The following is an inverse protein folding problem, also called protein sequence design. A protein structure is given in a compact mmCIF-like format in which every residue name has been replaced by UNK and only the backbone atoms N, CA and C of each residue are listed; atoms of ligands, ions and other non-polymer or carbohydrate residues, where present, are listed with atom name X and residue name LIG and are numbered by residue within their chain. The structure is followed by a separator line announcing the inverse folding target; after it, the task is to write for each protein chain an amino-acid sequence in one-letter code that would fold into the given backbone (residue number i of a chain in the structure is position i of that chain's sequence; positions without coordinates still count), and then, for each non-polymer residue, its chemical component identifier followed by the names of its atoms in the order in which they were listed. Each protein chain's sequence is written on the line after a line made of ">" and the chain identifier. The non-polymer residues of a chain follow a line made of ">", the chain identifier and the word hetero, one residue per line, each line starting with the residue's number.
data_IF_748257553438
#
_entry.id   IF_748257553438
#
_cell.length_a   1.000
_cell.length_b   1.000
_cell.length_c   1.000
_cell.angle_alpha   90.00
_cell.angle_beta   90.00
_cell.angle_gamma   90.00
#
_symmetry.space_group_name_H-M   'P 1'
#
loop_
_entity.id
_entity.type
_entity.pdbx_description
1 polymer ?
#
# COMPACT_ATOMS: atom_id res chain seq x y z
N UNK A 1 65.40 41.47 78.23
CA UNK A 1 65.44 40.37 77.51
C UNK A 1 64.71 40.00 77.10
N UNK A 2 64.70 40.13 75.47
CA UNK A 2 63.72 39.73 74.03
C UNK A 2 64.02 38.49 73.93
N UNK A 3 62.42 37.83 73.77
CA UNK A 3 62.17 36.99 73.11
C UNK A 3 60.92 36.54 72.83
N UNK A 4 60.56 37.76 71.47
CA UNK A 4 59.16 37.35 70.40
C UNK A 4 59.05 35.79 70.30
N UNK A 5 57.85 35.09 70.79
CA UNK A 5 57.88 33.99 69.98
C UNK A 5 56.64 33.92 68.45
N UNK A 6 57.27 33.45 67.59
CA UNK A 6 56.97 33.75 66.10
C UNK A 6 55.88 32.76 65.78
N UNK A 7 54.18 32.84 66.30
CA UNK A 7 53.03 32.07 65.79
C UNK A 7 53.14 32.29 64.00
N UNK A 8 53.73 30.58 63.41
CA UNK A 8 53.93 30.38 62.43
C UNK A 8 52.29 30.27 62.08
N UNK A 9 51.71 31.24 60.83
CA UNK A 9 50.35 31.07 60.37
C UNK A 9 50.46 29.28 59.06
N UNK A 10 49.96 28.63 59.64
CA UNK A 10 49.48 27.62 58.90
C UNK A 10 48.84 28.28 57.68
N UNK A 11 49.04 27.97 56.54
CA UNK A 11 48.23 28.69 55.48
C UNK A 11 47.40 27.05 54.64
N UNK A 12 46.18 26.80 55.19
CA UNK A 12 45.35 26.13 54.71
C UNK A 12 45.12 26.25 53.06
N UNK A 13 45.38 25.78 52.48
CA UNK A 13 45.46 25.28 51.25
C UNK A 13 44.00 25.94 50.77
N UNK A 14 43.75 27.07 50.81
CA UNK A 14 42.07 27.30 49.76
C UNK A 14 42.06 26.88 48.38
N UNK A 15 41.20 25.66 48.62
CA UNK A 15 41.04 25.29 46.99
C UNK A 15 40.01 26.21 46.41
N UNK A 16 40.65 26.84 45.24
CA UNK A 16 39.79 27.50 44.48
C UNK A 16 38.87 26.72 43.82
N UNK A 17 37.66 26.78 43.85
CA UNK A 17 36.70 26.07 43.38
C UNK A 17 37.36 26.23 41.64
N UNK A 18 37.11 24.59 41.02
CA UNK A 18 37.29 24.62 40.03
C UNK A 18 36.22 24.90 39.12
N UNK A 19 35.75 25.95 38.29
CA UNK A 19 34.29 26.31 37.74
C UNK A 19 34.30 25.40 36.36
N UNK A 20 33.89 24.08 37.24
CA UNK A 20 33.55 23.21 36.49
C UNK A 20 32.58 23.67 35.67
N UNK A 21 32.66 24.11 34.73
CA UNK A 21 31.86 24.84 33.63
C UNK A 21 30.18 23.90 33.75
N UNK A 22 29.58 24.65 33.75
CA UNK A 22 28.75 23.87 34.33
C UNK A 22 28.38 22.80 33.09
N UNK A 23 28.05 21.30 33.12
CA UNK A 23 27.73 20.34 32.19
C UNK A 23 26.61 21.18 31.21
N UNK A 24 26.69 21.09 30.27
CA UNK A 24 26.04 21.98 29.36
C UNK A 24 24.19 21.38 29.65
N UNK A 25 23.41 21.49 30.14
CA UNK A 25 22.29 20.48 29.95
C UNK A 25 21.92 20.68 28.57
N UNK A 26 22.11 19.55 27.91
CA UNK A 26 21.49 19.41 26.93
C UNK A 26 19.95 19.03 27.18
N UNK A 27 18.86 19.97 27.19
CA UNK A 27 17.88 19.51 27.53
C UNK A 27 17.45 18.62 26.16
N UNK A 28 16.38 17.56 26.33
CA UNK A 28 16.11 16.57 25.23
C UNK A 28 15.74 17.72 24.04
N UNK A 29 15.47 17.74 23.36
CA UNK A 29 14.99 18.08 21.67
C UNK A 29 13.46 17.47 22.25
N UNK A 30 12.65 18.92 21.82
CA UNK A 30 11.21 17.91 21.45
C UNK A 30 10.88 17.01 20.66
N UNK A 31 9.97 15.86 20.49
CA UNK A 31 9.96 15.12 19.52
C UNK A 31 9.07 16.10 18.67
N UNK A 32 9.95 15.63 17.30
CA UNK A 32 9.42 15.58 15.75
C UNK A 32 8.18 15.53 15.69
N UNK A 33 6.92 15.84 14.88
CA UNK A 33 6.08 15.18 14.86
C UNK A 33 6.16 15.39 13.35
N UNK A 34 5.86 14.69 12.24
CA UNK A 34 6.04 14.34 10.77
C UNK A 34 4.68 13.86 10.29
N UNK A 35 3.75 14.99 9.88
CA UNK A 35 2.28 14.83 9.67
C UNK A 35 1.80 15.81 8.76
N UNK A 36 0.70 14.80 8.25
CA UNK A 36 0.49 15.39 6.79
C UNK A 36 -0.32 17.01 6.94
N UNK A 37 -0.22 17.75 6.11
CA UNK A 37 0.01 19.36 5.44
C UNK A 37 -1.37 19.53 4.94
N UNK A 38 -1.70 20.53 4.74
CA UNK A 38 -2.83 20.89 3.70
C UNK A 38 -3.17 20.56 2.43
N UNK A 39 -1.64 20.24 1.47
CA UNK A 39 -1.35 19.50 0.36
C UNK A 39 -1.88 17.82 0.34
N UNK A 40 -1.96 17.44 1.47
CA UNK A 40 -1.77 16.09 1.66
C UNK A 40 -3.11 15.53 1.98
N UNK A 41 -4.03 16.80 2.82
CA UNK A 41 -5.43 16.20 3.41
C UNK A 41 -5.99 16.88 2.35
N UNK A 42 -5.80 17.79 1.53
CA UNK A 42 -6.82 18.21 0.11
C UNK A 42 -6.73 16.63 -0.71
N UNK A 43 -5.25 16.54 -0.93
CA UNK A 43 -5.39 14.92 -1.82
C UNK A 43 -6.46 14.12 -1.42
N UNK A 44 -5.85 13.42 0.12
CA UNK A 44 -7.23 12.65 0.28
C UNK A 44 -8.38 12.63 -0.10
N UNK A 45 -9.37 13.89 0.44
CA UNK A 45 -10.29 14.20 -0.25
C UNK A 45 -10.69 14.37 -1.33
N UNK A 46 -9.82 14.85 -2.42
CA UNK A 46 -10.04 14.85 -3.89
C UNK A 46 -9.87 13.24 -4.34
N UNK A 47 -9.25 12.88 -3.68
CA UNK A 47 -9.21 10.96 -4.54
C UNK A 47 -10.27 10.24 -3.86
N UNK A 48 -10.70 10.65 -2.89
CA UNK A 48 -12.21 10.11 -2.44
C UNK A 48 -12.97 10.60 -3.37
N UNK A 49 -13.33 11.75 -3.84
CA UNK A 49 -14.26 11.81 -4.57
C UNK A 49 -13.89 11.01 -6.07
N UNK A 50 -12.59 11.32 -6.61
CA UNK A 50 -12.77 10.65 -7.47
C UNK A 50 -13.04 9.36 -7.55
N UNK A 51 -12.90 8.20 -6.45
CA UNK A 51 -13.26 6.92 -6.42
C UNK A 51 -14.87 6.50 -6.30
N UNK A 52 -15.83 7.38 -5.80
CA UNK A 52 -16.85 7.84 -5.57
C UNK A 52 -17.02 7.91 -6.92
N UNK A 53 -17.04 8.47 -7.77
CA UNK A 53 -17.12 9.00 -9.31
C UNK A 53 -16.80 7.81 -9.90
N UNK A 54 -15.76 7.56 -9.72
CA UNK A 54 -15.65 5.87 -10.58
C UNK A 54 -16.19 4.37 -10.43
N UNK A 55 -16.31 4.61 -8.86
CA UNK A 55 -17.76 3.01 -8.48
C UNK A 55 -19.36 3.46 -9.07
N UNK A 56 -19.93 5.10 -9.19
CA UNK A 56 -20.86 5.35 -9.98
C UNK A 56 -20.69 4.67 -11.38
N UNK A 57 -19.67 5.34 -11.96
CA UNK A 57 -19.72 5.30 -13.15
C UNK A 57 -19.72 3.23 -13.79
N UNK A 58 -18.63 2.90 -12.95
CA UNK A 58 -18.08 1.63 -13.12
C UNK A 58 -19.82 0.63 -12.83
N UNK A 59 -20.93 1.09 -12.07
CA UNK A 59 -21.81 0.64 -11.43
C UNK A 59 -23.18 1.02 -12.56
N UNK A 60 -23.10 2.07 -12.89
CA UNK A 60 -23.76 2.61 -14.22
C UNK A 60 -23.18 1.77 -15.71
N UNK A 61 -22.41 1.38 -15.81
CA UNK A 61 -21.86 0.32 -17.31
C UNK A 61 -22.60 -0.62 -16.42
N UNK A 62 -22.09 -1.57 -15.43
CA UNK A 62 -22.85 -2.73 -15.58
C UNK A 62 -24.25 -2.75 -15.67
N UNK A 63 -25.26 -1.95 -15.48
CA UNK A 63 -26.48 -2.01 -15.40
C UNK A 63 -27.22 -1.96 -16.96
N UNK A 64 -25.96 -1.65 -18.21
CA UNK A 64 -26.11 -1.93 -19.61
C UNK A 64 -25.81 -3.56 -19.47
N UNK A 65 -25.44 -4.47 -18.64
CA UNK A 65 -24.57 -6.01 -19.04
C UNK A 65 -25.93 -6.95 -18.56
N UNK A 66 -25.78 -8.38 -18.97
CA UNK A 66 -26.76 -8.66 -18.17
C UNK A 66 -25.75 -9.60 -17.13
N UNK A 67 -26.59 -10.09 -16.22
CA UNK A 67 -26.31 -10.48 -14.34
C UNK A 67 -24.63 -11.87 -15.26
N UNK A 68 -25.14 -12.45 -16.07
CA UNK A 68 -24.19 -13.67 -15.81
C UNK A 68 -22.33 -13.46 -16.59
N UNK A 69 -22.67 -11.92 -17.02
CA UNK A 69 -21.16 -11.65 -17.20
C UNK A 69 -21.09 -10.33 -16.77
N UNK A 70 -21.34 -9.89 -15.71
CA UNK A 70 -21.32 -8.52 -14.99
C UNK A 70 -19.80 -8.67 -14.25
N UNK A 71 -19.44 -9.75 -14.01
CA UNK A 71 -18.37 -10.22 -13.26
C UNK A 71 -17.08 -9.57 -13.30
N UNK A 72 -16.58 -8.62 -14.24
CA UNK A 72 -15.15 -7.63 -14.51
C UNK A 72 -15.99 -6.29 -13.30
N UNK A 73 -16.98 -5.92 -13.81
CA UNK A 73 -17.62 -4.75 -13.68
C UNK A 73 -18.11 -4.54 -12.28
N UNK A 74 -18.40 -5.85 -11.31
CA UNK A 74 -18.93 -6.38 -9.91
C UNK A 74 -17.40 -5.77 -8.93
N UNK A 75 -16.33 -6.41 -9.78
CA UNK A 75 -14.81 -6.34 -9.13
C UNK A 75 -14.56 -5.07 -9.76
N UNK A 76 -14.47 -4.82 -10.64
CA UNK A 76 -13.81 -3.09 -10.68
C UNK A 76 -14.52 -2.22 -10.28
N UNK A 77 -15.58 -1.98 -9.98
CA UNK A 77 -16.94 -1.34 -8.99
C UNK A 77 -16.02 -1.64 -7.52
N UNK A 78 -15.86 -2.77 -6.56
CA UNK A 78 -15.58 -2.96 -5.64
C UNK A 78 -14.35 -2.17 -5.19
N UNK A 79 -13.02 -2.53 -5.63
CA UNK A 79 -11.92 -2.07 -5.85
C UNK A 79 -12.18 -0.45 -5.41
N UNK A 80 -13.27 0.18 -6.66
CA UNK A 80 -13.17 1.58 -5.99
C UNK A 80 -14.03 1.59 -5.30
N UNK A 81 -14.64 1.12 -4.33
CA UNK A 81 -15.43 1.59 -3.09
C UNK A 81 -14.39 1.35 -2.13
N UNK A 82 -13.86 0.50 -2.29
CA UNK A 82 -13.44 0.08 -1.17
C UNK A 82 -12.09 0.83 -0.65
N UNK A 83 -11.50 1.33 -1.93
CA UNK A 83 -10.31 2.35 -2.39
C UNK A 83 -10.92 3.83 -1.78
N UNK A 84 -11.82 4.25 -1.70
CA UNK A 84 -13.31 5.65 -1.44
C UNK A 84 -13.48 5.37 0.38
N UNK A 85 -13.74 4.15 0.57
CA UNK A 85 -13.50 4.00 2.25
C UNK A 85 -12.05 3.75 2.47
N UNK A 86 -10.98 3.69 1.95
CA UNK A 86 -10.09 4.29 2.72
C UNK A 86 -9.82 5.46 2.82
N UNK A 87 -9.61 5.81 1.38
CA UNK A 87 -9.21 7.72 1.40
C UNK A 87 -10.20 8.37 2.10
N UNK A 88 -11.82 7.85 2.47
CA UNK A 88 -11.82 8.68 3.45
C UNK A 88 -12.17 8.53 5.01
N UNK A 89 -11.25 7.15 5.25
CA UNK A 89 -10.72 7.08 6.68
C UNK A 89 -9.63 7.41 6.62
N UNK A 90 -8.64 8.00 5.59
CA UNK A 90 -7.54 8.40 5.68
C UNK A 90 -7.83 10.19 6.15
N UNK A 91 -9.13 10.58 5.34
CA UNK A 91 -9.00 12.13 5.12
C UNK A 91 -8.85 12.06 6.62
N UNK A 92 -10.54 11.78 7.19
CA UNK A 92 -11.19 12.15 8.44
C UNK A 92 -10.16 11.52 9.77
N UNK A 93 -9.19 11.29 9.62
CA UNK A 93 -7.66 10.89 10.14
C UNK A 93 -7.84 9.09 11.35
N UNK A 94 -9.18 8.55 10.57
CA UNK A 94 -9.46 7.08 11.56
C UNK A 94 -8.70 6.53 10.92
N UNK A 95 -8.19 6.36 10.13
CA UNK A 95 -7.34 5.08 8.94
C UNK A 95 -5.60 5.13 9.59
N UNK A 96 -5.34 5.99 10.02
CA UNK A 96 -4.19 6.89 10.51
C UNK A 96 -3.44 6.99 11.90
N UNK A 97 -2.33 6.48 12.30
CA UNK A 97 -1.77 6.41 13.16
C UNK A 97 -0.10 7.07 13.69
N UNK A 98 0.56 7.15 14.44
CA UNK A 98 2.04 7.75 14.56
C UNK A 98 2.79 6.46 15.01
N UNK A 99 3.93 6.33 14.37
CA UNK A 99 5.04 5.55 14.05
C UNK A 99 6.11 5.99 15.37
N UNK A 100 6.54 5.80 16.21
CA UNK A 100 7.41 6.28 17.00
C UNK A 100 8.91 5.87 16.50
N UNK A 101 10.01 6.84 16.55
CA UNK A 101 10.99 6.27 15.54
C UNK A 101 12.43 7.00 16.92
N UNK A 102 13.23 6.28 16.77
CA UNK A 102 14.41 7.35 17.00
C UNK A 102 15.93 7.18 16.26
N UNK A 103 16.04 8.58 16.06
CA UNK A 103 17.24 8.78 14.66
C UNK A 103 18.78 9.01 15.58
N UNK A 104 19.37 8.31 15.22
CA UNK A 104 20.69 8.11 15.37
C UNK A 104 21.59 9.36 15.03
N UNK A 105 22.11 10.62 15.43
CA UNK A 105 23.01 11.58 14.69
C UNK A 105 24.47 11.35 15.09
N UNK A 106 24.96 10.70 13.77
CA UNK A 106 26.38 10.93 14.09
C UNK A 106 27.24 12.44 14.15
N UNK A 107 28.10 12.08 15.30
CA UNK A 107 28.90 13.47 14.83
C UNK A 107 30.50 13.18 14.87
N UNK A 108 31.33 13.71 14.50
CA UNK A 108 32.69 13.58 14.30
C UNK A 108 33.67 13.43 15.58
N UNK A 109 33.33 14.66 16.32
CA UNK A 109 33.64 15.33 17.63
C UNK A 109 33.53 14.96 19.04
N UNK A 110 32.08 14.71 18.91
CA UNK A 110 31.10 14.73 19.85
C UNK A 110 30.33 13.38 20.10
N UNK A 111 29.85 13.16 21.18
CA UNK A 111 28.80 11.51 21.58
C UNK A 111 27.63 11.73 20.51
N UNK A 112 27.26 10.37 19.81
CA UNK A 112 26.17 10.76 19.52
C UNK A 112 25.05 11.05 19.76
N UNK A 113 23.70 12.00 18.86
CA UNK A 113 22.66 12.52 19.64
C UNK A 113 20.94 11.53 18.95
N UNK A 114 20.17 11.78 19.49
CA UNK A 114 19.19 10.80 19.56
C UNK A 114 18.42 11.78 19.60
N UNK A 115 17.77 12.06 18.27
CA UNK A 115 15.93 12.63 18.05
C UNK A 115 14.58 11.85 18.25
N UNK A 116 13.45 12.26 19.07
CA UNK A 116 12.99 11.51 18.66
C UNK A 116 11.41 12.23 17.74
N UNK A 117 11.38 11.17 16.37
CA UNK A 117 10.45 11.40 15.37
C UNK A 117 8.82 10.45 15.62
N UNK A 118 7.93 11.08 15.31
CA UNK A 118 6.98 10.27 15.18
C UNK A 118 6.37 10.46 14.19
N UNK A 119 6.65 9.91 12.95
CA UNK A 119 5.70 9.62 11.60
C UNK A 119 4.40 9.30 11.39
N UNK A 120 4.07 10.06 11.10
CA UNK A 120 1.92 9.33 10.38
C UNK A 120 2.19 8.53 9.51
N UNK A 121 1.43 7.41 9.87
CA UNK A 121 1.45 6.18 8.89
C UNK A 121 0.31 6.16 8.45
N UNK A 122 -0.29 6.05 7.31
CA UNK A 122 -1.53 5.80 6.63
C UNK A 122 -1.96 4.30 6.38
N UNK A 123 -2.15 3.70 7.80
CA UNK A 123 -2.12 2.25 7.70
C UNK A 123 -3.83 1.37 6.97
N UNK A 124 -4.48 2.46 6.87
CA UNK A 124 -5.39 1.97 6.28
C UNK A 124 -5.15 2.17 4.54
N UNK A 125 -4.35 2.76 4.21
CA UNK A 125 -4.03 2.10 2.92
C UNK A 125 -3.28 0.58 2.06
N UNK A 126 -2.76 0.36 3.31
CA UNK A 126 -2.45 -1.25 3.69
C UNK A 126 -3.90 -2.01 3.42
N UNK A 127 -4.92 -1.91 4.38
CA UNK A 127 -6.11 -2.66 4.30
C UNK A 127 -6.88 -2.30 3.40
N UNK A 128 -6.94 -1.31 2.34
CA UNK A 128 -7.45 -0.65 1.08
C UNK A 128 -6.79 -1.92 -0.01
N UNK A 129 -5.40 -2.16 0.28
CA UNK A 129 -4.46 -2.77 -0.52
C UNK A 129 -4.94 -4.34 -0.52
N UNK A 130 -4.57 -4.73 0.99
CA UNK A 130 -5.20 -6.33 0.81
C UNK A 130 -6.17 -6.57 0.28
N UNK A 131 -7.88 -5.39 0.23
CA UNK A 131 -9.01 -5.62 -0.36
C UNK A 131 -8.58 -5.66 -2.14
N UNK A 132 -8.22 -4.90 -2.72
CA UNK A 132 -7.81 -4.24 -3.93
C UNK A 132 -7.20 -4.94 -4.91
N UNK A 133 -6.04 -5.10 -4.13
CA UNK A 133 -5.00 -5.56 -4.79
C UNK A 133 -5.28 -7.33 -5.70
N UNK A 134 -5.73 -7.96 -4.33
CA UNK A 134 -6.42 -9.31 -4.86
C UNK A 134 -7.54 -9.22 -5.93
N UNK A 135 -8.27 -8.51 -5.49
CA UNK A 135 -9.74 -8.11 -7.07
C UNK A 135 -8.86 -7.79 -7.74
N UNK A 136 -7.85 -6.48 -8.10
CA UNK A 136 -7.27 -6.25 -9.85
C UNK A 136 -6.49 -7.57 -10.09
N UNK A 137 -6.01 -8.72 -9.31
CA UNK A 137 -5.14 -9.55 -9.74
C UNK A 137 -6.36 -10.83 -10.28
N UNK A 138 -7.12 -10.44 -9.39
CA UNK A 138 -8.31 -12.16 -10.35
C UNK A 138 -8.81 -11.32 -11.46
N UNK A 139 -9.72 -9.79 -11.67
CA UNK A 139 -9.64 -9.40 -13.03
C UNK A 139 -8.45 -10.30 -14.02
N UNK A 140 -7.01 -9.16 -13.86
CA UNK A 140 -6.23 -9.91 -14.63
C UNK A 140 -6.00 -11.62 -14.83
N UNK A 141 -6.37 -11.95 -13.41
CA UNK A 141 -6.07 -13.53 -14.06
C UNK A 141 -7.41 -14.40 -14.97
N UNK A 142 -8.48 -13.74 -14.86
CA UNK A 142 -9.83 -14.08 -15.38
C UNK A 142 -9.68 -13.75 -16.99
N UNK A 143 -9.10 -12.47 -17.15
CA UNK A 143 -9.00 -12.06 -18.11
C UNK A 143 -7.58 -13.03 -19.30
N UNK A 144 -6.91 -13.07 -18.24
CA UNK A 144 -5.92 -14.28 -18.84
C UNK A 144 -6.02 -15.86 -19.53
N UNK A 145 -7.36 -15.98 -18.04
CA UNK A 145 -8.08 -17.45 -18.18
C UNK A 145 -7.09 -18.39 -17.41
N UNK A 146 -6.56 -17.78 -16.29
CA UNK A 146 -6.00 -18.61 -15.37
C UNK A 146 -6.38 -19.73 -14.67
N UNK A 147 -6.06 -20.63 -14.54
CA UNK A 147 -7.11 -21.92 -13.59
C UNK A 147 -7.07 -20.93 -11.78
N UNK A 148 -7.67 -21.96 -11.17
CA UNK A 148 -7.73 -21.47 -9.93
C UNK A 148 -6.86 -21.79 -9.01
N UNK A 149 -6.06 -22.88 -9.33
CA UNK A 149 -4.61 -23.02 -8.34
C UNK A 149 -3.63 -21.41 -8.52
N UNK A 150 -3.40 -20.90 -9.79
CA UNK A 150 -2.53 -20.02 -10.05
C UNK A 150 -2.95 -18.93 -9.70
N UNK A 151 -4.67 -18.84 -9.73
CA UNK A 151 -5.08 -17.22 -9.09
C UNK A 151 -4.89 -17.75 -7.82
N UNK A 152 -5.31 -18.75 -6.77
CA UNK A 152 -5.43 -18.97 -5.35
C UNK A 152 -3.89 -18.54 -5.27
N UNK A 153 -2.73 -18.90 -5.74
CA UNK A 153 -1.25 -19.01 -5.48
C UNK A 153 -1.19 -17.13 -5.68
N UNK A 154 -1.65 -16.24 -6.55
CA UNK A 154 -1.21 -15.19 -7.04
C UNK A 154 -2.21 -14.06 -5.81
N UNK A 155 -3.20 -14.49 -5.49
CA UNK A 155 -3.78 -13.87 -4.21
C UNK A 155 -3.16 -13.80 -3.24
N UNK A 156 -2.56 -15.67 -2.65
CA UNK A 156 -2.37 -15.03 -1.52
C UNK A 156 -0.51 -14.93 -1.36
N UNK A 157 0.54 -14.71 -2.47
CA UNK A 157 1.65 -13.97 -2.97
C UNK A 157 1.20 -12.38 -2.38
N UNK A 158 0.10 -11.88 -2.69
CA UNK A 158 0.14 -10.22 -2.97
C UNK A 158 -0.93 -10.00 -1.66
N UNK A 159 -1.71 -10.90 -0.83
CA UNK A 159 -1.85 -10.40 1.05
C UNK A 159 -0.48 -10.89 1.35
N UNK A 160 0.11 -11.71 1.12
CA UNK A 160 1.67 -11.83 1.92
C UNK A 160 2.67 -10.00 1.58
N UNK A 161 2.53 -9.76 0.27
CA UNK A 161 3.12 -8.54 0.23
C UNK A 161 2.25 -7.31 0.41
N UNK A 162 1.55 -7.25 0.75
CA UNK A 162 0.77 -6.33 1.28
C UNK A 162 1.11 -5.99 3.11
N UNK A 163 0.51 -7.36 3.92
CA UNK A 163 0.83 -7.32 5.07
C UNK A 163 1.82 -7.21 5.55
N UNK A 164 3.46 -8.06 4.77
CA UNK A 164 4.34 -7.38 5.59
C UNK A 164 4.76 -6.29 4.86
N UNK A 165 4.37 -5.32 3.93
CA UNK A 165 4.07 -4.17 3.77
C UNK A 165 4.36 -3.19 5.06
N UNK A 166 2.82 -3.86 5.40
CA UNK A 166 2.08 -2.95 6.34
C UNK A 166 3.34 -3.34 7.79
N UNK A 167 3.57 -4.50 8.28
CA UNK A 167 4.94 -4.14 9.39
C UNK A 167 5.94 -3.90 8.87
N UNK A 168 6.40 -3.50 7.72
CA UNK A 168 7.48 -2.75 7.36
C UNK A 168 7.45 -1.79 7.79
N UNK A 169 6.30 -0.75 7.49
CA UNK A 169 5.35 0.22 8.00
C UNK A 169 6.10 1.09 9.39
N UNK A 170 5.85 0.04 9.73
CA UNK A 170 5.84 -0.15 11.99
C UNK A 170 6.98 -0.50 11.47
N UNK A 171 8.03 -1.11 11.34
CA UNK A 171 9.18 -1.68 11.84
C UNK A 171 9.83 -0.49 12.40
N UNK A 172 10.48 -0.88 13.35
CA UNK A 172 11.82 -0.18 14.38
C UNK A 172 12.79 0.31 13.78
N UNK A 173 13.54 1.43 14.02
CA UNK A 173 14.39 1.49 13.34
C UNK A 173 15.31 1.44 14.03
N UNK A 174 16.81 1.55 13.10
CA UNK A 174 18.23 0.56 13.53
C UNK A 174 18.17 -1.13 13.94
N UNK A 175 17.06 -1.60 13.60
CA UNK A 175 16.91 -3.33 13.44
C UNK A 175 16.73 -3.51 12.12
N UNK A 176 17.42 -5.04 11.64
CA UNK A 176 17.17 -5.64 10.85
C UNK A 176 15.27 -5.79 10.17
N UNK A 177 14.53 -6.05 11.02
CA UNK A 177 13.13 -6.36 10.83
C UNK A 177 12.47 -5.30 9.83
N UNK A 178 12.18 -3.64 9.67
CA UNK A 178 11.75 -3.06 8.79
C UNK A 178 12.11 -3.31 7.60
N UNK A 179 13.51 -4.03 7.51
CA UNK A 179 14.07 -4.48 5.91
C UNK A 179 13.66 -5.70 5.16
N UNK A 180 13.82 -6.72 6.60
CA UNK A 180 13.14 -8.08 6.30
C UNK A 180 12.03 -8.05 6.07
N UNK A 181 10.78 -7.29 7.13
CA UNK A 181 9.57 -7.20 6.04
C UNK A 181 9.47 -6.24 4.84
N UNK A 182 10.59 -5.75 4.55
CA UNK A 182 10.38 -5.02 3.26
C UNK A 182 10.80 -6.02 2.27
N UNK A 183 11.68 -6.93 2.23
CA UNK A 183 12.43 -7.42 1.23
C UNK A 183 11.62 -9.46 1.26
N UNK A 184 10.64 -9.26 2.24
CA UNK A 184 9.74 -10.50 1.98
C UNK A 184 8.77 -9.57 1.62
N UNK A 185 7.94 -8.42 1.59
CA UNK A 185 7.24 -8.13 0.56
C UNK A 185 7.56 -8.11 -0.96
N UNK A 186 8.81 -7.44 -1.18
CA UNK A 186 9.43 -7.48 -2.54
C UNK A 186 9.63 -9.14 -3.33
N UNK A 187 9.59 -10.24 -2.36
CA UNK A 187 10.19 -11.25 -2.96
C UNK A 187 8.68 -11.55 -3.14
N UNK A 188 7.43 -11.89 -2.71
CA UNK A 188 6.18 -11.82 -2.12
C UNK A 188 5.71 -11.06 -3.71
N UNK A 189 6.09 -9.92 -4.00
CA UNK A 189 5.79 -9.29 -5.80
C UNK A 189 6.46 -10.15 -6.62
N UNK A 190 7.59 -10.47 -6.31
CA UNK A 190 8.01 -11.31 -7.39
C UNK A 190 7.53 -12.88 -8.16
N UNK A 191 6.69 -13.10 -7.06
CA UNK A 191 5.77 -14.10 -6.84
C UNK A 191 4.43 -13.73 -7.62
N UNK A 192 3.78 -12.44 -7.57
CA UNK A 192 2.56 -12.28 -8.68
C UNK A 192 3.32 -11.80 -9.72
N UNK A 193 4.07 -11.30 -10.01
CA UNK A 193 4.81 -10.70 -11.32
C UNK A 193 5.15 -12.51 -12.06
N UNK A 194 5.94 -13.24 -11.13
CA UNK A 194 5.73 -14.56 -11.99
C UNK A 194 4.55 -15.50 -12.47
N UNK A 195 4.03 -15.65 -11.77
CA UNK A 195 2.17 -15.89 -12.39
C UNK A 195 1.77 -14.79 -13.01
N UNK A 196 1.86 -13.56 -13.12
CA UNK A 196 1.49 -12.82 -14.74
C UNK A 196 1.84 -13.13 -16.03
N UNK A 197 3.35 -12.77 -15.52
CA UNK A 197 4.35 -12.76 -16.49
C UNK A 197 4.61 -14.54 -17.41
N UNK A 198 4.49 -15.66 -16.64
CA UNK A 198 4.64 -16.72 -17.12
C UNK A 198 3.35 -17.66 -17.29
N UNK A 199 2.44 -17.43 -16.57
CA UNK A 199 1.15 -18.21 -16.31
C UNK A 199 0.22 -17.64 -17.14
N UNK A 200 0.34 -16.32 -17.05
CA UNK A 200 -0.98 -15.32 -17.80
C UNK A 200 -0.87 -15.23 -18.92
N UNK A 201 0.17 -14.75 -19.31
CA UNK A 201 1.19 -14.96 -21.13
C UNK A 201 0.60 -16.18 -21.50
N UNK A 202 0.88 -17.21 -21.12
CA UNK A 202 0.64 -18.77 -21.79
C UNK A 202 -0.91 -18.99 -21.95
N UNK A 203 -1.29 -18.70 -21.14
CA UNK A 203 -2.96 -18.30 -21.09
C UNK A 203 -3.66 -17.63 -22.34
N UNK A 204 -3.15 -16.53 -22.16
CA UNK A 204 -3.72 -15.42 -22.92
C UNK A 204 -3.51 -15.54 -24.10
N UNK A 205 -2.35 -16.04 -24.72
CA UNK A 205 -2.10 -16.33 -25.71
C UNK A 205 -2.57 -17.70 -26.77
N UNK A 206 -2.78 -18.30 -25.70
CA UNK A 206 -3.55 -19.72 -25.92
C UNK A 206 -5.13 -19.16 -26.19
N UNK A 207 -5.57 -17.93 -26.11
CA UNK A 207 -7.07 -17.76 -26.38
C UNK A 207 -7.10 -16.97 -27.45
N UNK A 208 -6.29 -15.98 -28.12
CA UNK A 208 -6.29 -15.45 -29.41
C UNK A 208 -5.08 -14.10 -29.04
N UNK A 209 -4.45 -13.80 -30.43
CA UNK A 209 -3.89 -12.89 -30.61
C UNK A 209 -4.40 -11.22 -29.75
N UNK A 210 -5.34 -11.08 -30.46
CA UNK A 210 -6.31 -10.14 -29.62
C UNK A 210 -6.37 -9.74 -27.96
N UNK A 211 -6.43 -10.91 -27.57
CA UNK A 211 -6.24 -11.11 -26.07
C UNK A 211 -5.26 -11.22 -25.39
N UNK A 212 -4.04 -11.75 -26.03
CA UNK A 212 -2.94 -11.59 -26.01
C UNK A 212 -2.25 -10.44 -25.38
N UNK A 213 -2.47 -9.74 -26.74
CA UNK A 213 -1.61 -8.22 -26.71
C UNK A 213 -2.64 -6.90 -25.48
N UNK A 214 -4.05 -7.21 -25.43
CA UNK A 214 -4.32 -6.40 -24.67
C UNK A 214 -4.35 -7.15 -23.24
N UNK A 215 -3.84 -8.65 -22.84
CA UNK A 215 -3.65 -8.87 -21.98
C UNK A 215 -2.06 -8.48 -21.48
N UNK A 216 -1.22 -8.28 -22.02
CA UNK A 216 0.30 -8.16 -22.04
C UNK A 216 0.17 -6.65 -21.91
N UNK A 217 -0.35 -5.82 -22.58
CA UNK A 217 -0.74 -4.25 -22.54
C UNK A 217 -0.50 -3.90 -21.08
N UNK A 218 -2.25 -4.50 -20.27
CA UNK A 218 -3.22 -4.12 -19.00
C UNK A 218 -1.98 -4.61 -17.73
N UNK A 219 -1.55 -6.09 -18.13
CA UNK A 219 -0.90 -7.01 -17.23
C UNK A 219 0.58 -5.81 -17.10
N UNK A 220 1.31 -5.49 -17.76
CA UNK A 220 2.25 -4.73 -17.96
C UNK A 220 2.25 -3.01 -17.35
N UNK A 221 1.08 -2.71 -18.00
CA UNK A 221 0.87 -1.04 -16.87
C UNK A 221 0.63 -1.46 -15.68
N UNK A 222 -0.02 -2.47 -15.36
CA UNK A 222 0.02 -2.97 -13.82
C UNK A 222 1.20 -2.88 -13.12
N UNK A 223 2.08 -3.66 -13.89
CA UNK A 223 2.83 -4.22 -13.29
C UNK A 223 4.23 -3.21 -12.89
N UNK A 224 3.79 -2.19 -14.18
CA UNK A 224 5.12 -0.97 -14.29
C UNK A 224 4.65 -0.10 -13.03
N UNK A 225 2.98 0.07 -12.87
CA UNK A 225 2.63 1.41 -11.76
C UNK A 225 2.74 0.38 -10.39
N UNK A 226 2.62 -0.68 -10.33
CA UNK A 226 2.93 -1.29 -8.62
C UNK A 226 4.29 -1.39 -8.77
N UNK A 227 5.24 -1.54 -9.21
CA UNK A 227 6.38 -1.27 -8.96
C UNK A 227 7.30 0.03 -8.57
N UNK A 228 6.44 0.69 -8.47
CA UNK A 228 6.24 1.91 -8.01
C UNK A 228 6.32 2.18 -6.89
N UNK A 229 5.03 1.11 -6.32
CA UNK A 229 4.54 1.48 -4.70
C UNK A 229 5.82 0.81 -3.76
N UNK A 230 6.39 -0.34 -4.05
CA UNK A 230 7.56 -0.05 -2.96
C UNK A 230 8.93 1.01 -3.19
N UNK A 231 9.34 1.22 -4.31
CA UNK A 231 9.93 2.70 -4.56
C UNK A 231 9.71 3.48 -3.74
N UNK A 232 8.28 4.00 -3.94
CA UNK A 232 7.46 5.56 -2.97
C UNK A 232 8.02 4.93 -1.53
N UNK A 233 7.60 3.69 -1.43
CA UNK A 233 7.76 3.16 0.02
C UNK A 233 9.33 3.09 0.36
N UNK A 234 10.16 2.70 -0.59
CA UNK A 234 11.82 2.98 0.15
C UNK A 234 12.66 4.03 0.37
N UNK A 235 11.57 5.15 -0.60
CA UNK A 235 12.21 7.11 -0.61
C UNK A 235 11.06 7.37 0.90
N UNK A 236 10.23 7.20 0.67
CA UNK A 236 9.42 7.70 1.75
C UNK A 236 9.52 7.27 3.44
N UNK A 237 9.42 5.54 3.72
CA UNK A 237 9.00 5.13 5.43
C UNK A 237 10.66 4.80 5.10
N UNK A 238 10.87 3.98 4.11
CA UNK A 238 12.35 3.32 4.32
C UNK A 238 13.65 4.32 4.68
N UNK A 239 13.97 5.49 3.67
CA UNK A 239 14.62 6.36 3.82
C UNK A 239 14.48 7.69 3.95
N UNK A 240 13.10 8.21 4.50
CA UNK A 240 12.93 9.28 5.05
C UNK A 240 12.91 10.44 4.25
N UNK A 241 13.48 10.71 2.97
CA UNK A 241 13.48 11.48 1.89
C UNK A 241 12.37 12.10 1.60
N UNK A 242 11.27 11.98 2.00
CA UNK A 242 9.73 12.62 1.17
C UNK A 242 9.57 12.80 2.44
N UNK A 243 8.10 14.03 2.47
CA UNK A 243 7.53 14.37 3.52
C UNK A 243 6.38 13.81 3.46
N UNK A 244 5.14 13.51 4.45
CA UNK A 244 4.40 13.37 4.55
C UNK A 244 3.34 13.70 3.39
N UNK A 245 3.20 14.69 3.29
CA UNK A 245 2.60 15.14 1.93
C UNK A 245 2.67 14.64 0.72
N UNK A 246 4.33 14.45 0.01
CA UNK A 246 4.62 13.94 -1.08
C UNK A 246 4.10 12.29 -0.91
N UNK A 247 4.21 11.77 -0.18
CA UNK A 247 3.85 10.52 0.11
C UNK A 247 2.76 9.87 -0.31
N UNK A 248 1.17 10.70 0.31
CA UNK A 248 0.03 10.76 0.34
C UNK A 248 -0.33 10.91 -1.33
N UNK A 249 0.46 12.21 -2.17
CA UNK A 249 0.15 12.45 -3.41
C UNK A 249 1.06 11.46 -4.31
N UNK A 250 2.30 11.29 -3.66
CA UNK A 250 2.60 9.53 -4.60
C UNK A 250 1.86 8.61 -4.76
N UNK A 251 1.76 8.22 -3.37
CA UNK A 251 0.56 6.96 -3.66
C UNK A 251 -1.21 7.33 -3.98
N UNK A 252 -1.54 8.28 -3.92
CA UNK A 252 -2.65 9.14 -4.53
C UNK A 252 -3.00 8.83 -6.03
N UNK A 253 -1.81 9.37 -6.78
CA UNK A 253 -1.18 9.20 -8.65
C UNK A 253 -1.40 7.90 -8.50
N UNK A 254 -0.59 6.98 -7.79
CA UNK A 254 -0.60 5.50 -8.04
C UNK A 254 -1.82 5.01 -8.17
N UNK A 255 -2.57 5.88 -6.91
CA UNK A 255 -4.05 4.76 -7.11
C UNK A 255 -4.90 5.60 -7.71
N UNK A 256 -5.03 6.61 -8.42
CA UNK A 256 -5.85 6.75 -9.73
C UNK A 256 -5.56 5.88 -10.94
N UNK A 257 -3.99 5.52 -10.85
CA UNK A 257 -3.91 4.80 -12.43
C UNK A 257 -4.12 3.30 -12.00
N UNK A 258 -3.84 2.80 -10.98
CA UNK A 258 -4.47 1.16 -10.76
C UNK A 258 -5.50 0.85 -10.59
N UNK A 259 -6.40 2.25 -10.53
CA UNK A 259 -7.70 1.57 -10.24
C UNK A 259 -9.02 2.03 -10.80
N UNK A 260 -9.19 3.50 -11.07
CA UNK A 260 -10.14 4.11 -11.94
C UNK A 260 -9.32 3.93 -13.59
N UNK A 261 -8.52 4.11 -14.03
CA UNK A 261 -7.97 3.95 -15.26
C UNK A 261 -7.60 2.59 -15.75
N UNK A 262 -7.22 1.84 -14.50
CA UNK A 262 -7.39 0.23 -15.09
C UNK A 262 -8.60 0.30 -15.33
N UNK A 263 -9.25 0.47 -14.39
CA UNK A 263 -11.05 -0.13 -14.24
C UNK A 263 -11.96 0.07 -15.74
N UNK A 264 -11.33 1.34 -15.94
CA UNK A 264 -12.58 2.06 -17.19
C UNK A 264 -11.71 1.54 -18.44
N UNK A 265 -10.21 1.35 -18.46
CA UNK A 265 -9.31 0.64 -19.79
C UNK A 265 -9.75 -0.67 -19.35
N UNK A 266 -9.92 -1.72 -18.58
CA UNK A 266 -10.17 -2.74 -18.46
C UNK A 266 -11.89 -3.16 -18.94
N UNK A 267 -12.72 -2.45 -18.46
CA UNK A 267 -14.35 -2.74 -18.73
C UNK A 267 -14.52 -2.25 -20.34
N UNK A 268 -13.98 -1.30 -20.69
CA UNK A 268 -13.94 -0.86 -22.40
C UNK A 268 -13.88 -1.98 -23.15
N UNK A 269 -12.79 -2.36 -22.67
CA UNK A 269 -11.80 -3.17 -24.24
C UNK A 269 -12.39 -4.93 -23.87
N UNK A 270 -12.90 -5.11 -22.52
CA UNK A 270 -13.51 -6.47 -22.60
C UNK A 270 -14.60 -6.20 -23.41
N UNK A 271 -15.79 -5.49 -23.21
CA UNK A 271 -16.76 -5.38 -23.70
C UNK A 271 -16.67 -5.61 -25.46
N UNK A 272 -15.35 -5.00 -26.02
CA UNK A 272 -15.08 -5.55 -27.40
C UNK A 272 -14.78 -7.22 -27.67
N UNK A 273 -14.40 -7.77 -26.72
CA UNK A 273 -14.04 -9.00 -26.53
C UNK A 273 -14.53 -10.07 -25.91
N UNK A 274 -15.70 -10.89 -26.73
CA UNK A 274 -16.25 -11.62 -26.41
C UNK A 274 -15.78 -13.23 -25.67
N UNK A 275 -14.30 -13.33 -26.48
CA UNK A 275 -13.46 -14.28 -25.92
C UNK A 275 -12.85 -14.20 -24.41
N UNK A 276 -12.99 -13.04 -23.91
CA UNK A 276 -12.76 -12.51 -22.66
C UNK A 276 -13.43 -12.97 -21.74
N UNK A 277 -14.95 -12.95 -22.07
CA UNK A 277 -16.09 -12.97 -21.32
C UNK A 277 -16.14 -14.43 -19.96
N UNK A 278 -16.81 -14.27 -18.67
CA UNK A 278 -16.49 -15.26 -17.97
C UNK A 278 -17.75 -15.62 -17.54
N UNK A 279 -18.58 -16.20 -18.19
CA UNK A 279 -20.06 -16.53 -17.86
C UNK A 279 -20.23 -17.20 -16.62
N UNK A 280 -20.66 -16.62 -15.80
CA UNK A 280 -21.33 -16.97 -14.41
C UNK A 280 -22.64 -17.86 -14.59
N UNK A 281 -22.89 -19.19 -14.84
CA UNK A 281 -23.94 -20.10 -14.38
C UNK A 281 -24.21 -20.04 -13.35
N UNK A 282 -25.85 -20.84 -13.23
CA UNK A 282 -26.44 -21.45 -12.41
C UNK A 282 -26.43 -20.60 -11.25
N UNK A 283 -26.13 -20.94 -10.12
CA UNK A 283 -26.70 -20.59 -8.69
C UNK A 283 -25.98 -18.69 -8.31
N UNK A 284 -24.81 -18.55 -9.54
CA UNK A 284 -24.26 -17.31 -9.11
C UNK A 284 -24.62 -16.06 -10.14
N UNK A 285 -25.95 -16.52 -11.36
CA UNK A 285 -26.21 -15.47 -11.85
C UNK A 285 -27.90 -15.56 -11.39
N UNK A 286 -28.42 -16.99 -11.38
CA UNK A 286 -30.02 -17.05 -11.31
C UNK A 286 -30.38 -17.03 -9.72
N UNK A 287 -29.45 -17.11 -8.90
CA UNK A 287 -30.31 -17.57 -7.33
C UNK A 287 -30.34 -19.07 -7.19
N UNK A 288 -31.60 -19.41 -6.28
CA UNK A 288 -31.86 -20.96 -6.30
C UNK A 288 -33.32 -20.53 -7.10
N UNK A 289 -33.46 -19.34 -7.14
CA UNK A 289 -35.12 -19.04 -7.72
C UNK A 289 -35.70 -19.28 -8.98
N UNK A 290 -34.70 -20.07 -10.14
CA UNK A 290 -34.88 -20.08 -11.83
C UNK A 290 -34.17 -21.50 -12.36
N UNK A 291 -34.69 -22.29 -12.59
CA UNK A 291 -34.50 -23.76 -13.81
C UNK A 291 -33.13 -24.84 -13.26
N UNK A 292 -34.00 -25.47 -12.76
CA UNK A 292 -34.42 -26.75 -11.98
C UNK A 292 -35.97 -27.81 -12.86
N UNK A 293 -36.53 -27.06 -13.60
CA UNK A 293 -37.66 -27.25 -14.04
C UNK A 293 -38.08 -26.96 -15.86
N UNK A 294 -37.30 -27.91 -16.11
CA UNK A 294 -37.73 -28.19 -17.77
C UNK A 294 -36.83 -28.96 -18.31
N UNK A 295 -36.84 -30.52 -17.76
CA UNK A 295 -36.37 -31.35 -18.40
C UNK A 295 -37.44 -31.52 -19.38
N UNK A 296 -37.30 -31.23 -20.42
CA UNK A 296 -38.48 -32.23 -21.23
C UNK A 296 -38.24 -33.47 -21.51
N UNK A 297 -38.94 -34.04 -20.92
CA UNK A 297 -39.66 -35.80 -21.18
C UNK A 297 -39.61 -36.13 -22.41
N UNK A 298 -38.78 -36.73 -22.72
CA UNK A 298 -38.95 -36.50 -24.38
C UNK A 298 -40.17 -37.80 -24.14
N UNK A 299 -41.31 -37.68 -23.89
CA UNK A 299 -42.57 -38.36 -24.16
C UNK A 299 -42.52 -38.39 -25.44
N UNK A 300 -42.59 -39.52 -26.72
CA UNK A 300 -43.19 -39.84 -27.11
C UNK A 300 -42.08 -40.85 -28.21
N UNK A 301 -42.78 -42.46 -28.44
CA UNK A 301 -42.86 -43.03 -29.32
C UNK A 301 -41.89 -43.33 -30.33
#
# INVERSE_FOLDING_TARGET
>A
MEILKKTSAVVIPTASPTNIGGIPSVLPDKPEYQVAGDSGKTTLWVVFVIMVIASAVFTGMAWRVPVTKRLYHVITTLITIFAAISYFAMATGHGVSNNHIKIREQHDNVPDTYHEVYRQVFWARYVDWSLTTPLLLLDLSLLAGLNGANILMAVIADIIMILTGLFAAFGSEGTPQKWGWYTIACIAYLVVIWHLAIHGRAQAAAKSDKVASFFFAIAGFTLIVWTAYPIVWGIADGSRRMSVDAEIIAYAVLDVLAKPIFGLWLLFTHAKMPETNVDLGGFWANGLGGEGSLRLEDDGA
#
